data_IF_191990560877
#
_entry.id   IF_191990560877
#
_cell.length_a   1.000
_cell.length_b   1.000
_cell.length_c   1.000
_cell.angle_alpha   90.00
_cell.angle_beta   90.00
_cell.angle_gamma   90.00
#
_symmetry.space_group_name_H-M   'P 1'
#
loop_
_entity.id
_entity.type
_entity.pdbx_description
1 polymer ?
#
# COMPACT_ATOMS: atom_id res chain seq x y z
N UNK A 1 -3.94 1.71 -1.15
CA UNK A 1 -4.52 1.91 0.17
C UNK A 1 -5.04 0.20 0.57
N UNK A 2 -5.32 0.27 1.85
CA UNK A 2 -5.46 -1.46 2.54
C UNK A 2 -6.51 -2.29 1.68
N UNK A 3 -7.09 -3.45 1.20
CA UNK A 3 -8.27 -3.57 0.62
C UNK A 3 -9.10 -4.00 1.24
N UNK A 4 -10.52 -3.52 1.29
CA UNK A 4 -11.36 -3.97 1.93
C UNK A 4 -12.26 -5.26 2.14
N UNK A 5 -11.75 -6.26 0.35
CA UNK A 5 -11.98 -7.75 0.67
C UNK A 5 -11.32 -8.22 1.13
N UNK A 6 -10.03 -7.65 1.64
CA UNK A 6 -9.25 -8.84 2.80
C UNK A 6 -9.44 -8.76 4.31
N UNK A 7 -9.86 -7.31 4.68
CA UNK A 7 -10.69 -7.63 5.91
C UNK A 7 -11.36 -8.25 6.16
N UNK A 8 -12.77 -7.72 5.49
CA UNK A 8 -13.76 -9.07 5.13
C UNK A 8 -13.62 -10.25 5.30
N UNK A 9 -12.63 -10.92 4.51
CA UNK A 9 -12.08 -12.25 4.72
C UNK A 9 -11.30 -12.84 5.76
N UNK A 10 -10.34 -11.78 6.41
CA UNK A 10 -10.11 -12.40 7.64
C UNK A 10 -10.92 -12.41 8.50
N UNK A 11 -11.82 -11.06 8.73
CA UNK A 11 -12.63 -11.45 9.66
C UNK A 11 -13.68 -12.87 9.40
N UNK A 12 -13.75 -13.09 8.48
CA UNK A 12 -14.51 -14.50 8.20
C UNK A 12 -14.07 -15.75 8.88
N UNK A 13 -12.40 -15.73 8.35
CA UNK A 13 -11.72 -16.71 8.50
C UNK A 13 -11.29 -16.73 10.47
N UNK A 14 -11.27 -15.59 11.29
CA UNK A 14 -11.17 -15.73 12.44
C UNK A 14 -12.40 -16.19 13.53
N UNK A 15 -13.50 -15.89 12.48
CA UNK A 15 -14.92 -15.64 13.23
C UNK A 15 -15.06 -17.50 12.95
N UNK A 16 -14.83 -18.38 11.92
CA UNK A 16 -15.07 -19.34 11.61
C UNK A 16 -14.06 -20.25 12.23
N UNK A 17 -12.58 -19.51 12.94
CA UNK A 17 -11.46 -20.68 13.91
C UNK A 17 -12.19 -20.38 15.33
N UNK A 18 -12.80 -19.18 15.54
CA UNK A 18 -13.54 -19.04 16.80
C UNK A 18 -14.29 -20.24 17.30
N UNK A 19 -15.59 -20.34 16.25
CA UNK A 19 -16.60 -21.06 16.63
C UNK A 19 -15.72 -23.13 16.87
N UNK A 20 -15.17 -23.08 15.71
CA UNK A 20 -14.34 -24.19 15.66
C UNK A 20 -13.39 -24.77 16.88
N UNK A 21 -13.07 -23.73 17.68
CA UNK A 21 -12.21 -24.54 18.78
C UNK A 21 -13.05 -23.93 20.38
N UNK A 22 -14.25 -23.48 19.98
CA UNK A 22 -15.25 -23.34 20.91
C UNK A 22 -15.83 -25.14 21.26
N UNK A 23 -16.21 -25.22 20.04
CA UNK A 23 -16.68 -27.08 19.94
C UNK A 23 -15.40 -27.37 19.93
N UNK A 24 -14.01 -27.57 20.25
CA UNK A 24 -13.19 -28.24 20.22
C UNK A 24 -13.05 -28.15 21.74
N UNK A 25 -13.23 -27.36 22.62
CA UNK A 25 -12.31 -27.13 23.78
C UNK A 25 -10.86 -26.51 23.65
N UNK A 26 -10.19 -26.01 22.75
CA UNK A 26 -9.12 -26.41 22.21
C UNK A 26 -8.56 -24.76 22.11
N UNK A 27 -8.90 -24.14 23.40
CA UNK A 27 -8.74 -22.40 23.47
C UNK A 27 -6.83 -22.17 23.28
N UNK A 28 -6.27 -23.05 23.08
CA UNK A 28 -4.34 -22.70 23.79
C UNK A 28 -3.96 -22.54 22.22
N UNK A 29 -5.16 -23.59 20.86
CA UNK A 29 -4.53 -23.41 19.44
C UNK A 29 -5.00 -22.34 18.70
N UNK A 30 -5.45 -21.12 19.41
CA UNK A 30 -6.50 -20.13 18.72
C UNK A 30 -5.19 -19.41 18.08
N UNK A 31 -4.71 -18.88 19.66
CA UNK A 31 -3.45 -18.09 19.06
C UNK A 31 -2.79 -18.11 17.47
N UNK A 32 -2.32 -19.30 18.33
CA UNK A 32 -0.84 -19.62 16.80
C UNK A 32 -1.58 -19.60 15.37
N UNK A 33 -3.03 -20.06 15.55
CA UNK A 33 -4.01 -20.21 14.27
C UNK A 33 -3.95 -18.73 13.56
N UNK A 34 -4.60 -17.57 14.49
CA UNK A 34 -4.66 -15.87 14.18
C UNK A 34 -3.65 -15.27 13.95
N UNK A 35 -2.30 -15.49 14.66
CA UNK A 35 -0.82 -15.13 13.90
C UNK A 35 -0.28 -15.81 12.48
N UNK A 36 -0.81 -16.91 12.35
CA UNK A 36 -0.19 -17.52 10.87
C UNK A 36 -1.32 -17.11 9.98
N UNK A 37 -2.98 -16.76 10.14
CA UNK A 37 -3.71 -16.51 9.14
C UNK A 37 -3.43 -14.73 8.91
N UNK A 38 -3.01 -14.20 10.27
CA UNK A 38 -2.34 -12.52 10.19
C UNK A 38 -0.91 -12.10 9.23
N UNK A 39 -0.25 -13.55 9.12
CA UNK A 39 1.34 -13.57 8.54
C UNK A 39 1.05 -13.78 6.72
N UNK A 40 0.28 -14.76 7.08
CA UNK A 40 -0.37 -14.71 5.25
C UNK A 40 -0.97 -13.85 4.47
N UNK A 41 -2.32 -13.32 5.48
CA UNK A 41 -2.43 -11.97 5.12
C UNK A 41 -1.81 -10.68 5.05
N UNK A 42 -0.44 -10.43 5.65
CA UNK A 42 0.50 -9.74 5.30
C UNK A 42 1.74 -9.81 3.95
N UNK A 43 1.58 -11.04 4.22
CA UNK A 43 2.58 -11.33 2.87
C UNK A 43 1.62 -11.56 1.33
N UNK A 44 -0.15 -11.40 1.53
CA UNK A 44 -0.46 -10.75 0.36
C UNK A 44 -0.83 -9.79 -0.51
N UNK A 45 -0.26 -8.96 0.85
CA UNK A 45 -0.54 -7.52 0.71
C UNK A 45 0.81 -6.32 -0.46
N UNK A 46 1.39 -7.45 -0.55
CA UNK A 46 2.95 -6.74 -1.49
C UNK A 46 3.41 -5.25 -0.89
N UNK A 47 3.26 -5.41 0.81
CA UNK A 47 4.19 -4.48 1.70
C UNK A 47 5.20 -4.66 1.49
N UNK A 48 5.77 -3.04 1.55
CA UNK A 48 7.33 -2.53 1.28
C UNK A 48 7.42 -2.15 2.88
N UNK A 49 8.37 -1.83 3.21
CA UNK A 49 9.00 -1.43 3.93
C UNK A 49 8.35 0.23 4.39
N UNK A 50 8.96 0.86 5.63
CA UNK A 50 8.76 2.18 5.40
C UNK A 50 9.52 3.06 4.83
N UNK A 51 10.72 2.62 5.06
CA UNK A 51 12.00 3.13 4.43
C UNK A 51 11.41 3.25 2.54
N UNK A 52 11.09 2.26 2.07
CA UNK A 52 11.39 2.32 1.20
C UNK A 52 10.21 2.75 0.48
N UNK A 53 9.08 2.94 1.10
CA UNK A 53 8.03 4.00 0.95
C UNK A 53 8.56 5.47 0.93
N UNK A 54 9.10 5.64 2.06
CA UNK A 54 9.70 7.21 2.19
C UNK A 54 10.53 7.53 0.82
N UNK A 55 11.11 6.39 0.82
CA UNK A 55 12.16 7.05 -0.66
C UNK A 55 11.88 7.12 -1.72
N UNK A 56 11.21 6.08 -1.76
CA UNK A 56 10.05 6.53 -3.48
C UNK A 56 9.34 7.69 -3.71
N UNK A 57 8.59 7.97 -1.92
CA UNK A 57 7.66 9.20 -2.15
C UNK A 57 8.63 10.54 -2.22
N UNK A 58 9.98 10.09 -1.70
CA UNK A 58 10.91 11.28 -1.98
C UNK A 58 11.63 11.43 -3.26
N UNK A 59 11.67 10.18 -4.63
CA UNK A 59 11.87 10.40 -5.62
C UNK A 59 10.93 11.32 -6.23
N UNK A 60 9.76 10.71 -5.92
CA UNK A 60 8.41 10.95 -6.51
C UNK A 60 8.66 13.12 -6.54
N UNK A 61 8.70 13.57 -5.36
CA UNK A 61 8.79 14.98 -4.87
C UNK A 61 10.01 15.61 -5.99
N UNK A 62 10.82 15.14 -5.89
CA UNK A 62 12.03 15.77 -6.24
C UNK A 62 11.87 15.41 -8.45
N UNK A 63 11.42 14.51 -8.77
CA UNK A 63 10.26 14.36 -10.20
C UNK A 63 9.28 15.77 -10.36
N UNK A 64 8.71 15.39 -9.60
CA UNK A 64 7.65 16.82 -9.55
C UNK A 64 8.35 18.26 -9.96
N UNK A 65 9.64 18.09 -8.95
CA UNK A 65 9.87 19.80 -9.10
C UNK A 65 10.46 19.70 -10.60
N UNK A 66 11.45 18.90 -10.91
CA UNK A 66 11.94 18.54 -12.03
C UNK A 66 11.41 18.98 -13.57
N UNK A 67 9.65 18.34 -13.66
CA UNK A 67 8.86 18.54 -14.27
C UNK A 67 8.64 19.92 -14.48
N UNK A 68 7.69 20.33 -13.11
CA UNK A 68 7.81 22.06 -13.37
C UNK A 68 8.68 22.81 -13.99
N UNK A 69 10.16 22.81 -13.44
CA UNK A 69 10.92 23.37 -13.89
C UNK A 69 11.11 23.36 -15.57
N UNK A 70 10.95 21.95 -15.82
CA UNK A 70 10.51 21.76 -17.16
C UNK A 70 9.84 22.11 -18.32
N UNK A 71 8.82 22.33 -17.85
CA UNK A 71 7.56 22.91 -18.01
C UNK A 71 7.65 24.32 -18.09
N UNK A 72 8.39 25.08 -17.37
CA UNK A 72 8.39 26.59 -17.43
C UNK A 72 9.79 26.96 -18.29
N UNK A 73 11.07 26.09 -18.70
CA UNK A 73 11.58 26.06 -19.93
C UNK A 73 10.49 25.74 -21.41
N UNK A 74 10.40 25.08 -21.38
CA UNK A 74 9.27 24.79 -22.10
C UNK A 74 8.16 26.24 -22.26
N UNK A 75 7.42 26.66 -21.71
CA UNK A 75 6.89 27.67 -22.03
C UNK A 75 7.64 29.39 -22.53
N UNK A 76 8.84 29.02 -21.69
CA UNK A 76 9.71 30.29 -22.11
C UNK A 76 10.12 29.83 -23.89
N UNK A 77 10.43 28.93 -24.04
CA UNK A 77 10.91 28.92 -25.59
C UNK A 77 9.78 28.50 -26.67
N UNK A 78 8.72 28.34 -26.40
CA UNK A 78 7.12 28.13 -27.33
C UNK A 78 7.28 29.87 -27.19
N UNK A 79 7.57 30.88 -26.11
CA UNK A 79 7.23 31.69 -26.31
C UNK A 79 7.93 33.33 -26.99
N UNK A 80 9.36 32.69 -27.16
CA UNK A 80 10.44 33.13 -27.61
C UNK A 80 10.28 32.70 -28.83
N UNK A 81 9.55 31.52 -29.38
CA UNK A 81 9.64 30.91 -31.28
C UNK A 81 8.27 31.29 -31.42
N UNK A 82 7.61 32.04 -30.75
CA UNK A 82 6.59 32.78 -31.98
C UNK A 82 6.95 33.84 -32.22
N UNK A 83 7.01 34.28 -33.50
CA UNK A 83 7.54 35.86 -33.66
C UNK A 83 6.15 36.06 -34.13
N UNK A 84 6.86 37.74 -33.44
CA UNK A 84 5.91 38.56 -33.28
C UNK A 84 5.05 38.69 -35.03
N UNK A 85 3.48 38.45 -34.95
CA UNK A 85 2.44 38.54 -35.81
C UNK A 85 1.48 39.66 -35.92
#
# INVERSE_FOLDING_TARGET
MINPKLLEGISEQIGQLFEQTKQRSAEAELQPQINALLQGAFRRMELVTREEFDAQSAVLARTRIKLEQLQQQLEQLENSAKPDS
#
